data_IF_159259702799
#
_entry.id   IF_159259702799
#
_cell.length_a   1.000
_cell.length_b   1.000
_cell.length_c   1.000
_cell.angle_alpha   90.00
_cell.angle_beta   90.00
_cell.angle_gamma   90.00
#
_symmetry.space_group_name_H-M   'P 1'
#
loop_
_entity.id
_entity.type
_entity.pdbx_description
1 polymer ?
#
# COMPACT_ATOMS: atom_id res chain seq x y z
N UNK A 1 -31.77 -22.97 5.85
CA UNK A 1 -30.87 -22.20 5.57
C UNK A 1 -30.08 -21.72 4.13
N UNK A 2 -29.59 -20.65 3.33
CA UNK A 2 -29.17 -20.83 2.39
C UNK A 2 -27.64 -20.72 2.22
N UNK A 3 -26.82 -20.88 1.77
CA UNK A 3 -25.62 -20.39 2.47
C UNK A 3 -24.97 -18.78 1.78
N UNK A 4 -26.25 -18.48 1.47
CA UNK A 4 -26.51 -16.92 1.09
C UNK A 4 -26.65 -15.97 2.33
N UNK A 5 -26.86 -16.15 3.62
CA UNK A 5 -27.42 -15.58 4.27
C UNK A 5 -25.97 -15.35 5.58
N UNK A 6 -24.74 -15.57 5.27
CA UNK A 6 -23.29 -14.97 6.12
C UNK A 6 -23.38 -13.67 5.25
N UNK A 7 -24.02 -12.52 6.18
CA UNK A 7 -23.68 -11.55 5.90
C UNK A 7 -22.52 -11.21 6.47
N UNK A 8 -21.19 -10.78 5.62
CA UNK A 8 -19.91 -10.14 5.71
C UNK A 8 -20.14 -9.18 6.67
N UNK A 9 -18.98 -9.19 7.43
CA UNK A 9 -19.13 -7.88 8.07
C UNK A 9 -18.83 -6.78 7.14
N UNK A 10 -19.12 -6.15 7.88
CA UNK A 10 -19.18 -4.57 6.72
C UNK A 10 -17.93 -3.75 8.06
N UNK A 11 -17.28 -3.42 7.07
CA UNK A 11 -15.73 -2.76 7.84
C UNK A 11 -16.27 -1.28 8.72
N UNK A 12 -15.70 -1.40 9.69
CA UNK A 12 -16.47 -0.27 10.19
C UNK A 12 -15.18 0.05 11.32
N UNK A 13 -15.56 1.20 12.05
CA UNK A 13 -14.25 1.47 13.21
C UNK A 13 -14.10 0.40 14.34
N UNK A 14 -15.23 -0.10 14.71
CA UNK A 14 -15.30 -1.65 15.66
C UNK A 14 -14.31 -2.48 15.11
N UNK A 15 -14.99 -3.03 13.78
CA UNK A 15 -13.88 -3.68 12.76
C UNK A 15 -13.00 -4.04 12.84
N UNK A 16 -12.40 -2.12 12.50
CA UNK A 16 -10.47 -1.99 12.38
C UNK A 16 -10.10 -1.93 13.23
N UNK A 17 -10.65 -2.03 14.98
CA UNK A 17 -10.17 -1.81 16.00
C UNK A 17 -10.06 -2.94 17.24
N UNK A 18 -10.79 -3.83 16.10
CA UNK A 18 -10.99 -5.58 16.62
C UNK A 18 -9.73 -6.33 16.97
N UNK A 19 -9.04 -5.79 15.79
CA UNK A 19 -7.59 -6.99 15.82
C UNK A 19 -6.12 -5.85 15.66
N UNK A 20 -5.23 -5.82 15.74
CA UNK A 20 -4.31 -5.35 15.44
C UNK A 20 -3.96 -5.46 13.56
N UNK A 21 -4.31 -6.71 13.19
CA UNK A 21 -4.05 -7.13 11.78
C UNK A 21 -4.87 -6.39 11.08
N UNK A 22 -6.60 -6.05 11.79
CA UNK A 22 -7.23 -5.19 10.67
C UNK A 22 -6.85 -3.83 10.82
N UNK A 23 -6.46 -3.53 12.30
CA UNK A 23 -5.83 -2.03 12.12
C UNK A 23 -4.93 -1.08 11.35
N UNK A 24 -3.89 -2.61 11.44
CA UNK A 24 -2.73 -2.22 10.22
C UNK A 24 -3.20 -2.36 8.57
N UNK A 25 -4.02 -3.44 8.51
CA UNK A 25 -4.29 -3.53 6.97
C UNK A 25 -5.27 -2.22 6.42
N UNK A 26 -5.98 -1.81 7.27
CA UNK A 26 -6.56 -0.59 7.49
C UNK A 26 -5.81 0.58 6.98
N UNK A 27 -4.70 0.67 6.62
CA UNK A 27 -3.71 1.71 6.61
C UNK A 27 -4.05 2.82 8.46
N UNK A 28 -3.59 2.06 9.41
CA UNK A 28 -4.34 2.64 10.86
C UNK A 28 -5.92 3.66 10.48
N UNK A 29 -6.65 2.84 9.99
CA UNK A 29 -8.41 3.29 9.65
C UNK A 29 -8.70 4.48 8.28
N UNK A 30 -7.15 4.76 7.75
CA UNK A 30 -7.34 5.47 6.19
C UNK A 30 -8.39 4.80 5.03
N UNK A 31 -7.90 3.34 5.39
CA UNK A 31 -9.21 2.28 4.09
C UNK A 31 -10.49 2.40 4.92
N UNK A 32 -10.85 3.05 5.66
CA UNK A 32 -12.28 3.39 5.88
C UNK A 32 -13.10 4.85 5.07
N UNK A 33 -12.06 5.34 4.35
CA UNK A 33 -12.64 6.28 3.33
C UNK A 33 -13.64 5.90 1.95
N UNK A 34 -14.83 6.78 2.43
CA UNK A 34 -15.70 6.29 1.40
C UNK A 34 -15.16 5.83 0.08
N UNK A 35 -14.55 6.82 -0.67
CA UNK A 35 -14.26 7.24 -2.12
C UNK A 35 -12.62 6.85 -1.84
N UNK A 36 -11.83 6.27 -2.73
CA UNK A 36 -10.83 6.14 -3.43
C UNK A 36 -9.43 5.22 -2.03
N UNK A 37 -9.88 4.86 -1.32
CA UNK A 37 -9.39 4.39 0.33
C UNK A 37 -8.28 4.22 -0.20
N UNK A 38 -7.50 3.52 -1.16
CA UNK A 38 -6.31 3.33 -1.65
C UNK A 38 -5.16 4.57 -1.80
N UNK A 39 -5.66 5.70 -2.32
CA UNK A 39 -5.65 7.34 -2.15
C UNK A 39 -4.85 7.50 -1.14
N UNK A 40 -6.47 7.20 0.48
CA UNK A 40 -5.69 8.14 1.58
C UNK A 40 -5.08 6.87 2.06
N UNK A 41 -4.38 5.43 1.79
CA UNK A 41 -3.57 4.20 1.96
C UNK A 41 -2.07 5.37 1.60
N UNK A 42 -2.03 5.84 0.64
CA UNK A 42 -0.55 6.35 -0.16
C UNK A 42 -0.36 7.19 0.90
N UNK A 43 -1.40 8.27 0.58
CA UNK A 43 -1.20 9.51 1.67
C UNK A 43 -0.55 9.24 2.72
N UNK A 44 -1.19 8.15 3.45
CA UNK A 44 -0.41 7.98 5.00
C UNK A 44 0.93 7.46 4.82
N UNK A 45 1.28 6.95 3.52
CA UNK A 45 2.84 6.56 3.50
C UNK A 45 3.95 7.90 3.40
N UNK A 46 3.07 8.90 3.06
CA UNK A 46 4.49 10.05 2.33
C UNK A 46 4.85 10.83 4.01
N UNK A 47 3.78 11.22 4.99
CA UNK A 47 4.58 11.68 6.52
C UNK A 47 5.26 10.43 7.36
N UNK A 48 4.13 9.36 6.69
CA UNK A 48 5.84 8.31 7.73
C UNK A 48 7.00 8.26 7.25
N UNK A 49 7.16 8.47 5.95
CA UNK A 49 8.38 8.62 5.53
C UNK A 49 8.95 9.61 5.36
N UNK A 50 8.55 11.05 5.25
CA UNK A 50 9.02 12.36 5.88
C UNK A 50 9.47 11.99 7.18
N UNK A 51 9.30 11.44 8.12
CA UNK A 51 9.70 11.94 9.66
C UNK A 51 10.80 10.57 9.50
N UNK A 52 10.89 9.51 9.35
CA UNK A 52 11.15 8.26 9.48
C UNK A 52 12.54 8.28 8.53
N UNK A 53 12.89 8.10 7.46
CA UNK A 53 13.89 8.29 6.59
C UNK A 53 14.61 9.35 6.89
N UNK A 54 14.21 10.87 7.53
CA UNK A 54 15.72 11.56 7.59
C UNK A 54 15.61 11.08 9.39
N UNK A 55 15.39 10.55 10.15
CA UNK A 55 15.11 10.14 11.87
C UNK A 55 16.27 9.03 11.84
N UNK A 56 16.11 8.40 11.35
CA UNK A 56 16.57 6.79 11.31
C UNK A 56 18.10 6.46 10.07
N UNK A 57 17.76 7.09 9.00
CA UNK A 57 18.73 7.01 7.77
C UNK A 57 18.50 6.00 7.66
N UNK A 58 18.83 6.03 5.60
CA UNK A 58 18.84 4.58 5.01
C UNK A 58 18.37 3.39 5.22
N UNK A 59 19.72 3.15 6.36
CA UNK A 59 19.77 1.77 6.55
C UNK A 59 18.59 1.11 7.30
N UNK A 60 18.69 1.74 8.52
CA UNK A 60 17.24 1.12 9.52
C UNK A 60 16.01 1.22 8.39
N UNK A 61 16.00 2.36 7.85
CA UNK A 61 14.50 2.62 7.06
C UNK A 61 14.37 1.88 6.41
N UNK A 62 15.03 0.99 5.30
CA UNK A 62 15.04 -0.45 4.69
C UNK A 62 14.70 -1.59 5.54
N UNK A 63 14.94 -1.57 6.51
CA UNK A 63 14.79 -2.56 8.06
C UNK A 63 13.27 -2.60 8.13
N UNK A 64 12.73 -1.18 8.07
CA UNK A 64 11.42 -0.64 8.55
C UNK A 64 10.59 -1.08 7.31
N UNK A 65 11.57 -0.70 6.07
CA UNK A 65 10.22 -1.18 5.14
C UNK A 65 10.38 -2.96 4.85
N UNK A 66 11.09 -3.33 5.20
CA UNK A 66 11.19 -4.85 4.52
C UNK A 66 10.24 -5.47 6.44
N UNK A 67 10.06 -5.01 7.36
CA UNK A 67 9.36 -5.36 8.21
C UNK A 67 8.02 -4.78 7.99
N UNK A 68 7.61 -3.46 7.76
CA UNK A 68 6.58 -3.23 7.35
C UNK A 68 5.66 -4.54 6.44
N UNK A 69 6.49 -4.33 4.85
CA UNK A 69 6.36 -5.46 4.42
C UNK A 69 5.73 -7.25 4.53
N UNK A 70 6.52 -7.53 5.53
CA UNK A 70 6.20 -8.98 5.92
C UNK A 70 4.89 -8.64 7.09
N UNK A 71 4.81 -7.63 7.75
CA UNK A 71 3.89 -7.43 8.69
C UNK A 71 2.49 -7.17 7.61
N UNK A 72 2.76 -6.36 6.90
CA UNK A 72 1.55 -6.55 5.80
C UNK A 72 1.12 -7.46 5.15
N UNK A 73 1.89 -8.35 4.77
CA UNK A 73 1.46 -9.45 4.39
C UNK A 73 0.45 -10.44 5.24
N UNK A 74 1.20 -10.39 6.19
CA UNK A 74 -0.04 -11.09 7.67
C UNK A 74 -0.95 -10.32 8.25
N UNK A 75 -1.07 -8.93 7.85
CA UNK A 75 -2.65 -8.18 8.84
C UNK A 75 -2.93 -8.44 6.95
N UNK A 76 -2.72 -8.19 5.49
CA UNK A 76 -3.36 -8.14 4.65
C UNK A 76 -4.23 -9.62 4.69
N UNK A 77 -3.34 -10.97 4.93
CA UNK A 77 -4.29 -12.50 4.76
C UNK A 77 -5.04 -12.98 5.97
N UNK A 78 -4.78 -12.09 6.93
CA UNK A 78 -5.56 -12.35 8.21
C UNK A 78 -6.69 -11.57 8.28
N UNK A 79 -6.91 -10.21 7.75
CA UNK A 79 -8.08 -8.97 7.24
C UNK A 79 -8.94 -9.36 6.40
N UNK A 80 -8.61 -9.88 5.16
CA UNK A 80 -8.95 -11.30 4.05
C UNK A 80 -9.79 -11.98 4.16
N UNK A 81 -9.05 -13.12 5.22
CA UNK A 81 -10.01 -14.46 6.02
C UNK A 81 -11.16 -13.60 6.42
N UNK A 82 -11.00 -12.71 7.65
CA UNK A 82 -11.99 -12.14 7.92
C UNK A 82 -13.20 -11.40 7.22
N UNK A 83 -12.77 -10.76 5.86
CA UNK A 83 -13.91 -9.93 5.75
C UNK A 83 -14.48 -11.05 3.91
N UNK A 84 -14.10 -12.50 4.33
CA UNK A 84 -14.60 -13.75 3.13
C UNK A 84 -13.96 -12.84 1.63
N UNK A 85 -12.99 -11.98 1.66
CA UNK A 85 -12.40 -11.68 0.48
C UNK A 85 -10.67 -11.21 0.84
N UNK A 86 -9.90 -11.66 -0.48
CA UNK A 86 -8.19 -11.99 0.09
C UNK A 86 -8.10 -9.94 -0.39
N UNK A 87 -8.22 -9.41 -1.29
CA UNK A 87 -8.45 -7.75 -1.61
C UNK A 87 -9.64 -7.34 -1.64
N UNK A 88 -9.83 -6.60 -0.01
CA UNK A 88 -10.96 -6.27 0.23
C UNK A 88 -10.85 -4.16 -0.27
N UNK A 89 -11.47 -3.55 -0.90
CA UNK A 89 -11.04 -2.30 -1.58
C UNK A 89 -9.90 -1.22 -0.18
N UNK A 90 -10.57 -1.85 1.21
CA UNK A 90 -10.20 -0.75 2.70
C UNK A 90 -9.20 -1.63 2.90
N UNK A 91 -8.68 -2.68 2.19
CA UNK A 91 -7.17 -2.86 2.81
C UNK A 91 -6.17 -1.95 1.85
N UNK A 92 -5.34 -1.30 2.73
CA UNK A 92 -4.89 -0.07 1.89
C UNK A 92 -3.17 0.06 2.45
N UNK A 93 -2.74 -1.19 3.43
CA UNK A 93 -1.39 -1.05 3.88
C UNK A 93 -0.36 -1.37 3.05
N UNK A 94 -1.08 -2.27 2.07
CA UNK A 94 -0.11 -2.35 0.58
C UNK A 94 0.27 -1.46 -0.30
N UNK A 95 -0.76 0.26 -0.52
CA UNK A 95 -0.11 1.51 -0.75
C UNK A 95 0.56 2.49 0.23
N UNK A 96 0.51 2.08 1.06
CA UNK A 96 1.20 2.67 2.52
C UNK A 96 2.63 2.44 2.13
N UNK A 97 2.79 0.70 2.05
CA UNK A 97 4.29 0.67 1.89
C UNK A 97 5.04 0.93 0.73
N UNK A 98 4.24 0.21 0.06
CA UNK A 98 4.42 0.85 -1.64
C UNK A 98 4.88 2.47 -1.99
N UNK A 99 4.07 3.23 -1.06
CA UNK A 99 4.44 4.76 -1.39
C UNK A 99 5.63 5.29 -0.45
N UNK A 100 6.03 4.39 0.68
CA UNK A 100 7.44 4.39 1.73
C UNK A 100 7.99 4.32 0.34
N UNK A 101 7.79 3.36 -0.03
CA UNK A 101 9.13 2.76 -0.92
C UNK A 101 9.78 3.54 -1.96
N UNK A 102 8.64 3.92 -2.62
CA UNK A 102 8.98 5.02 -3.96
C UNK A 102 9.87 5.92 -3.42
N UNK A 103 8.83 6.37 -2.20
CA UNK A 103 9.30 7.88 -1.46
C UNK A 103 10.95 7.75 -0.93
N UNK A 104 11.71 6.28 -0.69
CA UNK A 104 13.14 6.03 0.17
C UNK A 104 14.09 6.40 -1.59
N UNK A 105 13.70 6.31 -2.97
CA UNK A 105 14.69 6.35 -4.03
C UNK A 105 14.69 7.66 -4.38
N UNK A 106 13.41 8.83 -4.02
CA UNK A 106 12.99 10.25 -4.56
C UNK A 106 14.09 11.11 -3.81
N UNK A 107 14.08 12.24 -4.45
CA UNK A 107 14.28 14.02 -3.52
C UNK A 107 12.97 13.97 -2.71
N UNK A 108 12.99 14.01 -1.21
CA UNK A 108 12.05 14.72 -0.70
C UNK A 108 11.44 16.19 -1.05
N UNK A 109 11.39 16.70 -2.01
CA UNK A 109 10.64 17.81 -2.43
C UNK A 109 9.23 17.58 -2.79
N UNK A 110 8.62 18.67 -2.20
CA UNK A 110 7.20 18.81 -2.94
C UNK A 110 6.91 18.31 -4.46
N UNK A 111 7.37 18.89 -5.34
CA UNK A 111 7.42 18.60 -6.69
C UNK A 111 7.53 16.96 -7.02
N UNK A 112 8.69 16.46 -6.73
CA UNK A 112 8.83 15.12 -6.26
C UNK A 112 8.18 14.12 -5.89
N UNK A 113 7.64 14.36 -4.60
CA UNK A 113 6.60 13.72 -3.72
C UNK A 113 5.43 13.92 -4.28
N UNK A 114 4.62 14.73 -5.06
CA UNK A 114 3.60 14.80 -5.88
C UNK A 114 3.60 13.78 -6.96
N UNK A 115 5.17 13.92 -7.58
CA UNK A 115 5.20 13.51 -8.89
C UNK A 115 4.68 12.27 -8.74
N UNK A 116 5.62 11.52 -7.83
CA UNK A 116 5.73 10.32 -6.95
C UNK A 116 4.29 9.49 -6.81
N UNK A 117 3.49 10.33 -5.93
CA UNK A 117 2.26 10.12 -5.91
C UNK A 117 1.43 9.76 -6.39
N UNK A 118 0.73 10.77 -7.89
CA UNK A 118 0.30 10.47 -9.19
C UNK A 118 0.77 9.55 -10.18
N UNK A 119 1.73 9.10 -10.48
CA UNK A 119 2.53 8.15 -10.81
C UNK A 119 2.23 6.87 -10.23
N UNK A 120 2.68 6.67 -9.09
CA UNK A 120 2.17 5.24 -8.56
C UNK A 120 0.89 5.33 -8.32
N UNK A 121 0.04 6.38 -8.03
CA UNK A 121 -1.77 5.44 -7.68
C UNK A 121 -2.09 5.19 -9.47
N UNK A 122 -1.33 6.17 -10.55
CA UNK A 122 -1.59 5.74 -12.12
C UNK A 122 -1.09 4.10 -12.32
N UNK A 123 -0.38 3.48 -11.69
CA UNK A 123 0.11 2.45 -12.14
C UNK A 123 -0.53 1.38 -11.11
N UNK A 124 -0.74 1.65 -10.28
CA UNK A 124 -1.50 0.94 -9.33
C UNK A 124 -3.07 0.87 -9.70
N UNK A 125 -3.71 1.67 -10.49
CA UNK A 125 -5.34 1.65 -11.03
C UNK A 125 -5.48 1.17 -12.37
N UNK A 126 -3.76 1.05 -13.32
CA UNK A 126 -4.07 0.70 -14.53
C UNK A 126 -3.80 -0.82 -14.31
N UNK A 127 -2.58 -1.50 -13.27
CA UNK A 127 -2.26 -2.26 -13.05
C UNK A 127 -1.65 -3.43 -14.34
N UNK A 128 -0.39 -2.49 -14.37
CA UNK A 128 0.60 -3.12 -15.55
C UNK A 128 1.24 -4.72 -15.34
N UNK A 129 1.19 -5.16 -16.75
CA UNK A 129 2.05 -6.42 -16.15
C UNK A 129 3.44 -6.39 -15.17
N UNK A 130 3.94 -6.74 -14.20
CA UNK A 130 3.24 -8.16 -13.38
C UNK A 130 2.20 -7.45 -12.45
N UNK A 131 1.88 -6.63 -12.45
CA UNK A 131 1.28 -6.23 -11.26
C UNK A 131 -0.13 -6.90 -11.41
N UNK A 132 -0.76 -6.29 -12.31
CA UNK A 132 -2.18 -7.63 -12.53
C UNK A 132 -2.41 -9.28 -12.81
N UNK A 133 -1.00 -9.58 -13.16
CA UNK A 133 -0.99 -10.90 -12.79
C UNK A 133 -0.88 -11.20 -10.90
N UNK A 134 -0.57 -10.65 -10.25
CA UNK A 134 -0.32 -10.86 -8.79
C UNK A 134 -1.38 -10.54 -8.33
N UNK A 135 -2.31 -9.18 -8.68
CA UNK A 135 -3.94 -9.33 -8.26
C UNK A 135 -4.60 -10.37 -9.14
N UNK A 136 -4.41 -10.87 -9.80
CA UNK A 136 -5.67 -12.06 -10.26
C UNK A 136 -5.16 -13.56 -10.06
N UNK A 137 -3.88 -13.22 -9.67
CA UNK A 137 -3.35 -14.84 -9.58
C UNK A 137 -3.62 -15.14 -7.95
N UNK A 138 -2.75 -14.66 -7.46
CA UNK A 138 -2.32 -14.43 -5.76
C UNK A 138 -3.08 -13.81 -4.82
N UNK A 139 -4.58 -14.89 -4.91
CA UNK A 139 -5.56 -14.30 -3.67
C UNK A 139 -5.26 -14.64 -2.26
N UNK A 140 -4.17 -14.03 -1.65
CA UNK A 140 -3.46 -13.96 -0.35
C UNK A 140 -2.94 -12.85 0.02
N UNK A 141 -2.34 -12.39 1.40
CA UNK A 141 -1.84 -10.96 1.57
C UNK A 141 -0.48 -10.89 0.64
N UNK A 142 0.34 -12.17 0.70
CA UNK A 142 1.52 -11.77 -0.77
C UNK A 142 1.19 -11.01 -1.70
N UNK A 143 -0.14 -11.30 -2.17
CA UNK A 143 -0.18 -10.99 -2.95
C UNK A 143 -0.92 -9.64 -4.11
N UNK A 144 -1.55 -9.50 -2.27
CA UNK A 144 -2.08 -7.83 -1.71
C UNK A 144 -0.61 -7.19 -2.19
N UNK A 145 -0.25 -7.74 -1.21
CA UNK A 145 0.92 -6.41 -1.03
C UNK A 145 2.23 -6.48 -2.60
N UNK A 146 2.49 -7.85 -3.31
CA UNK A 146 3.19 -7.54 -4.32
C UNK A 146 2.60 -6.76 -5.57
N UNK A 147 1.52 -7.07 -5.82
CA UNK A 147 0.68 -6.13 -7.08
C UNK A 147 1.21 -4.29 -6.80
N UNK A 148 1.25 -3.85 -5.64
CA UNK A 148 1.68 -2.25 -5.41
C UNK A 148 2.99 -2.34 -5.62
N UNK A 149 3.73 -3.76 -5.10
CA UNK A 149 5.33 -3.05 -5.15
C UNK A 149 5.76 -3.21 -6.66
N UNK A 150 4.77 -3.96 -7.23
CA UNK A 150 5.14 -3.75 -9.03
C UNK A 150 4.85 -2.72 -9.56
N UNK A 151 3.44 -1.93 -9.15
CA UNK A 151 3.11 -0.13 -9.56
C UNK A 151 4.42 0.70 -8.84
N UNK A 152 4.88 0.22 -7.82
CA UNK A 152 6.10 1.16 -7.51
C UNK A 152 7.39 0.90 -8.71
N UNK A 153 7.54 -0.39 -8.64
CA UNK A 153 8.83 -0.39 -9.43
C UNK A 153 8.40 0.30 -10.90
N UNK A 154 7.62 0.40 -11.51
CA UNK A 154 6.90 1.04 -12.99
C UNK A 154 7.42 2.58 -12.48
N UNK A 155 6.83 2.99 -11.41
CA UNK A 155 7.10 4.58 -10.91
C UNK A 155 8.22 4.87 -10.26
N UNK A 156 8.60 3.60 -10.01
CA UNK A 156 10.75 4.31 -9.77
C UNK A 156 11.90 4.37 -11.24
N UNK A 157 11.02 3.54 -12.29
CA UNK A 157 11.56 3.33 -13.66
C UNK A 157 11.43 4.60 -14.24
N UNK A 158 9.80 5.21 -13.92
CA UNK A 158 9.35 6.51 -14.47
C UNK A 158 10.35 7.72 -14.13
N UNK A 159 10.26 7.77 -12.91
CA UNK A 159 11.20 8.95 -11.49
C UNK A 159 12.42 8.76 -12.03
N UNK A 160 13.15 7.60 -12.01
CA UNK A 160 14.66 7.78 -12.51
C UNK A 160 14.82 7.92 -13.79
N UNK A 161 14.49 7.79 -14.69
CA UNK A 161 14.55 8.26 -15.95
C UNK A 161 14.02 9.83 -16.14
N UNK A 162 13.30 10.16 -15.33
CA UNK A 162 13.22 12.13 -14.94
C UNK A 162 13.93 12.36 -14.54
N UNK A 163 14.75 11.93 -13.56
CA UNK A 163 15.93 12.20 -12.47
C UNK A 163 17.02 12.19 -13.47
N UNK A 164 17.54 11.25 -14.11
CA UNK A 164 18.63 11.24 -14.84
C UNK A 164 18.23 12.05 -16.03
N UNK A 165 17.35 12.56 -16.89
CA UNK A 165 16.73 13.48 -17.94
C UNK A 165 17.05 15.12 -17.44
N UNK A 166 16.47 15.27 -16.26
CA UNK A 166 16.81 16.57 -15.15
C UNK A 166 18.61 16.57 -14.62
N UNK A 167 19.37 15.78 -14.84
CA UNK A 167 20.41 15.86 -14.31
C UNK A 167 20.72 16.02 -12.85
N UNK A 168 19.50 15.29 -11.73
CA UNK A 168 19.70 15.06 -10.33
C UNK A 168 19.58 13.80 -10.42
#
# INVERSE_FOLDING_TARGET
MSPSDVQRPQPNLVFVFSHPAHFLAFGFGSGLAPIAPGTFGSLVGIPLTLWLLPACGVALYAVILLLAFAIGVWACDVTGKALGVADHGGIVCDEVVAMMLVLAFVPLTPGWIVAAFLLFRLFDIIKLWPAGYFDRRWKHGLGVMMDDIAAAAHTLIVLALAMWWLGR
#
